data_IF_079622259698
#
_entry.id   IF_079622259698
#
_cell.length_a   1.000
_cell.length_b   1.000
_cell.length_c   1.000
_cell.angle_alpha   90.00
_cell.angle_beta   90.00
_cell.angle_gamma   90.00
#
_symmetry.space_group_name_H-M   'P 1'
#
loop_
_entity.id
_entity.type
_entity.pdbx_description
1 polymer ?
#
# COMPACT_ATOMS: atom_id res chain seq x y z
N UNK A 1 -25.53 -26.77 21.37
CA UNK A 1 -24.87 -25.98 21.56
C UNK A 1 -23.36 -25.68 21.24
N UNK A 2 -22.88 -26.33 19.88
CA UNK A 2 -22.03 -26.42 19.61
C UNK A 2 -22.38 -25.15 17.98
N UNK A 3 -23.35 -24.96 17.71
CA UNK A 3 -23.85 -24.12 16.29
C UNK A 3 -23.63 -22.44 16.70
N UNK A 4 -24.16 -22.30 18.16
CA UNK A 4 -24.27 -20.29 18.25
C UNK A 4 -23.31 -19.71 18.09
N UNK A 5 -21.63 -20.75 18.45
CA UNK A 5 -20.70 -19.80 18.88
C UNK A 5 -20.44 -19.61 17.28
N UNK A 6 -20.48 -20.78 16.21
CA UNK A 6 -19.88 -20.42 15.19
C UNK A 6 -20.23 -19.58 14.39
N UNK A 7 -21.76 -18.98 14.23
CA UNK A 7 -22.63 -18.18 13.74
C UNK A 7 -22.19 -17.06 13.85
N UNK A 8 -21.45 -16.70 15.48
CA UNK A 8 -21.24 -15.43 15.59
C UNK A 8 -19.47 -15.37 15.14
N UNK A 9 -18.80 -15.73 15.22
CA UNK A 9 -17.66 -15.66 14.67
C UNK A 9 -17.56 -15.21 13.13
N UNK A 10 -18.51 -15.98 12.15
CA UNK A 10 -18.47 -15.71 10.76
C UNK A 10 -19.02 -14.41 10.72
N UNK A 11 -19.94 -13.91 11.52
CA UNK A 11 -20.52 -12.43 11.42
C UNK A 11 -19.68 -11.73 11.90
N UNK A 12 -18.73 -11.56 12.83
CA UNK A 12 -17.34 -10.87 12.87
C UNK A 12 -16.65 -10.80 11.56
N UNK A 13 -16.22 -11.70 11.73
CA UNK A 13 -15.70 -11.67 10.15
C UNK A 13 -15.87 -10.77 8.85
N UNK A 14 -17.38 -11.20 8.59
CA UNK A 14 -17.76 -10.59 7.41
C UNK A 14 -18.05 -8.90 7.81
N UNK A 15 -17.78 -8.59 9.22
CA UNK A 15 -18.35 -6.99 9.26
C UNK A 15 -17.03 -6.61 9.08
N UNK A 16 -16.15 -7.04 9.74
CA UNK A 16 -14.59 -6.80 9.69
C UNK A 16 -13.51 -6.40 8.24
N UNK A 17 -14.42 -7.57 7.53
CA UNK A 17 -13.63 -7.45 5.76
C UNK A 17 -14.46 -6.16 5.34
N UNK A 18 -15.76 -6.23 5.88
CA UNK A 18 -17.03 -4.76 4.73
C UNK A 18 -15.97 -3.62 5.92
N UNK A 19 -15.90 -3.47 6.92
CA UNK A 19 -15.14 -2.45 7.24
C UNK A 19 -13.98 -1.74 6.50
N UNK A 20 -13.01 -3.21 6.00
CA UNK A 20 -11.79 -3.03 5.88
C UNK A 20 -11.95 -2.62 4.38
N UNK A 21 -13.08 -3.32 3.50
CA UNK A 21 -13.24 -2.70 2.23
C UNK A 21 -13.68 -1.84 2.17
N UNK A 22 -14.71 -0.89 2.84
CA UNK A 22 -15.20 0.69 2.68
C UNK A 22 -14.01 1.27 3.30
N UNK A 23 -12.97 0.99 4.06
CA UNK A 23 -11.61 1.94 4.14
C UNK A 23 -11.08 1.87 3.04
N UNK A 24 -10.82 0.72 2.33
CA UNK A 24 -10.11 0.83 0.88
C UNK A 24 -10.97 1.99 0.07
N UNK A 25 -11.88 2.01 -0.23
CA UNK A 25 -12.62 2.40 -1.02
C UNK A 25 -12.59 3.92 -0.72
N UNK A 26 -12.92 4.59 0.49
CA UNK A 26 -12.32 5.62 1.02
C UNK A 26 -11.15 6.30 1.01
N UNK A 27 -10.04 5.29 0.81
CA UNK A 27 -8.35 5.43 0.91
C UNK A 27 -8.19 5.39 -0.36
N UNK A 28 -8.84 5.07 -1.52
CA UNK A 28 -9.39 4.79 -3.04
C UNK A 28 -7.84 5.60 -3.91
N UNK A 29 -8.21 7.08 -3.80
CA UNK A 29 -7.57 8.01 -4.15
C UNK A 29 -6.37 8.24 -4.02
N UNK A 30 -6.11 7.63 -2.73
CA UNK A 30 -4.55 7.87 -2.17
C UNK A 30 -3.43 6.66 -2.85
N UNK A 31 -3.76 5.71 -3.19
CA UNK A 31 -3.05 5.00 -3.97
C UNK A 31 -2.48 5.51 -5.42
N UNK A 32 -3.89 6.31 -5.81
CA UNK A 32 -3.37 7.13 -7.33
C UNK A 32 -2.74 8.26 -6.99
N UNK A 33 -2.52 9.25 -6.27
CA UNK A 33 -1.87 10.28 -5.31
C UNK A 33 -0.35 9.69 -5.72
N UNK A 34 -0.34 8.74 -4.29
CA UNK A 34 1.18 8.50 -4.71
C UNK A 34 1.65 8.36 -5.42
N UNK A 35 1.05 7.03 -6.42
CA UNK A 35 1.52 6.47 -7.67
C UNK A 35 2.15 7.99 -8.57
N UNK A 36 1.15 8.81 -8.43
CA UNK A 36 1.15 9.83 -9.80
C UNK A 36 2.18 10.73 -9.13
N UNK A 37 2.55 11.00 -7.71
CA UNK A 37 4.08 11.99 -7.04
C UNK A 37 4.88 10.97 -7.51
N UNK A 38 5.20 9.33 -7.17
CA UNK A 38 6.18 8.55 -7.39
C UNK A 38 6.67 8.52 -8.60
N UNK A 39 5.82 8.75 -9.84
CA UNK A 39 6.32 9.60 -11.19
C UNK A 39 6.98 10.62 -11.41
N UNK A 40 6.12 11.48 -10.65
CA UNK A 40 6.60 12.74 -10.82
C UNK A 40 8.16 13.21 -10.29
N UNK A 41 8.14 12.84 -8.73
CA UNK A 41 9.76 12.71 -8.07
C UNK A 41 10.65 11.91 -8.59
N UNK A 42 10.16 10.88 -9.95
CA UNK A 42 11.04 10.24 -11.15
C UNK A 42 11.88 8.92 -9.91
N UNK A 43 11.25 8.39 -9.09
CA UNK A 43 11.49 7.27 -7.84
C UNK A 43 11.71 6.01 -8.67
N UNK A 44 11.05 6.26 -9.45
CA UNK A 44 11.43 4.95 -10.90
C UNK A 44 12.08 4.86 -11.47
N UNK A 45 12.94 6.02 -12.04
CA UNK A 45 14.33 6.14 -12.94
C UNK A 45 14.70 5.76 -11.70
N UNK A 46 15.14 6.67 -10.51
CA UNK A 46 16.25 6.22 -9.39
C UNK A 46 16.14 4.64 -9.31
N UNK A 47 15.04 3.65 -9.52
CA UNK A 47 15.13 2.38 -9.27
C UNK A 47 16.11 1.92 -10.77
N UNK A 48 15.62 2.11 -11.77
CA UNK A 48 15.81 1.61 -12.61
C UNK A 48 17.49 1.80 -13.19
N UNK A 49 17.93 2.90 -12.49
CA UNK A 49 19.21 3.64 -13.07
C UNK A 49 20.41 2.59 -11.51
N UNK A 50 19.73 1.98 -10.62
CA UNK A 50 20.56 1.37 -10.09
C UNK A 50 20.55 0.09 -10.24
N UNK A 51 19.92 -0.52 -11.85
CA UNK A 51 19.35 -1.73 -11.69
C UNK A 51 18.58 -3.01 -11.49
N UNK A 52 18.82 -4.16 -12.17
CA UNK A 52 17.44 -4.87 -12.26
C UNK A 52 17.87 -5.69 -10.60
N UNK A 53 18.88 -6.23 -10.06
CA UNK A 53 19.19 -6.47 -8.83
C UNK A 53 19.32 -5.57 -7.55
N UNK A 54 19.35 -4.35 -7.87
CA UNK A 54 19.73 -3.21 -6.80
C UNK A 54 18.27 -3.50 -6.02
N UNK A 55 18.43 -3.34 -4.48
CA UNK A 55 17.14 -3.29 -3.57
C UNK A 55 17.87 -2.10 -3.26
N UNK A 56 17.69 -0.97 -3.43
CA UNK A 56 17.71 0.61 -2.53
C UNK A 56 16.75 0.44 -1.58
N UNK A 57 17.08 0.88 -0.49
CA UNK A 57 16.18 1.27 0.49
C UNK A 57 15.63 2.47 0.12
N UNK A 58 14.38 3.18 1.05
CA UNK A 58 13.64 4.67 1.22
C UNK A 58 14.89 5.47 1.45
N UNK A 59 16.07 5.28 2.54
CA UNK A 59 16.73 6.08 2.54
C UNK A 59 17.38 6.59 1.39
N UNK A 60 17.98 5.19 0.50
CA UNK A 60 18.81 5.99 -1.02
C UNK A 60 18.08 6.08 -1.31
N UNK A 61 16.81 6.12 -1.88
CA UNK A 61 16.24 7.02 -2.59
C UNK A 61 15.64 8.21 -2.10
N UNK A 62 15.64 8.58 -1.06
CA UNK A 62 15.39 9.56 -0.76
C UNK A 62 16.77 10.63 -0.58
N UNK A 63 18.11 10.42 -0.70
CA UNK A 63 19.40 10.83 -1.22
C UNK A 63 19.27 11.55 -2.51
N UNK A 64 18.86 10.31 -3.02
CA UNK A 64 18.35 10.26 -5.19
C UNK A 64 18.02 12.01 -5.04
N UNK A 65 16.68 12.25 -4.00
CA UNK A 65 15.79 13.40 -4.77
C UNK A 65 16.30 14.55 -4.63
N UNK A 66 17.08 14.70 -3.10
CA UNK A 66 17.46 15.78 -2.35
C UNK A 66 18.87 16.05 -3.38
N UNK A 67 19.92 15.71 -4.45
CA UNK A 67 20.75 15.67 -5.07
C UNK A 67 20.31 16.13 -6.52
N UNK A 68 19.21 16.18 -6.87
CA UNK A 68 18.74 16.63 -8.44
C UNK A 68 18.68 18.25 -8.23
#
# INVERSE_FOLDING_TARGET
MWSSNNTKSLHEEEELENFSYATQLVNSTAMSMCLQTAVELRVFDIIAKAGNKARLSASEIAVHLCNN
#
